data_IF_850626740439
#
_entry.id   IF_850626740439
#
_cell.length_a   1.000
_cell.length_b   1.000
_cell.length_c   1.000
_cell.angle_alpha   90.00
_cell.angle_beta   90.00
_cell.angle_gamma   90.00
#
_symmetry.space_group_name_H-M   'P 1'
#
loop_
_entity.id
_entity.type
_entity.pdbx_description
1 polymer ?
#
# COMPACT_ATOMS: atom_id res chain seq x y z
N UNK A 1 4.73 0.04 -20.28
CA UNK A 1 4.86 1.39 -19.46
C UNK A 1 5.96 1.72 -19.43
N UNK A 2 6.95 2.75 -20.02
CA UNK A 2 8.14 3.68 -19.80
C UNK A 2 7.23 5.17 -19.09
N UNK A 3 6.18 5.25 -18.77
CA UNK A 3 6.29 6.50 -18.01
C UNK A 3 6.89 6.77 -16.53
N UNK A 4 7.84 7.49 -16.28
CA UNK A 4 7.95 7.89 -14.50
C UNK A 4 6.21 7.50 -14.28
N UNK A 5 6.18 7.00 -12.81
CA UNK A 5 5.40 6.79 -12.07
C UNK A 5 4.02 5.86 -12.43
N UNK A 6 4.51 5.32 -13.46
CA UNK A 6 3.64 4.27 -13.99
C UNK A 6 3.76 2.89 -13.33
N UNK A 7 2.41 2.70 -13.32
CA UNK A 7 1.64 1.40 -12.64
C UNK A 7 2.49 1.83 -10.89
N UNK A 8 2.42 3.10 -10.35
CA UNK A 8 2.98 3.03 -9.06
C UNK A 8 1.63 3.07 -7.89
N UNK A 9 1.67 2.10 -6.85
CA UNK A 9 0.53 2.27 -6.09
C UNK A 9 1.07 3.08 -4.72
N UNK A 10 0.51 3.49 -4.40
CA UNK A 10 0.61 4.63 -3.24
C UNK A 10 -0.22 4.64 -1.59
N UNK A 11 -0.13 4.79 -0.62
CA UNK A 11 -0.70 4.19 0.61
C UNK A 11 -1.43 6.17 0.95
N UNK A 12 -2.80 6.12 0.46
CA UNK A 12 -3.34 7.02 0.44
C UNK A 12 -3.54 7.83 2.76
N UNK A 13 -3.62 6.55 3.49
CA UNK A 13 -3.34 7.16 4.45
C UNK A 13 -1.93 7.76 5.07
N UNK A 14 -0.86 7.02 4.70
CA UNK A 14 0.53 7.42 5.31
C UNK A 14 1.31 8.41 4.15
N UNK A 15 0.85 8.42 2.45
CA UNK A 15 1.81 9.17 1.67
C UNK A 15 2.79 8.49 0.82
N UNK A 16 2.80 6.78 1.82
CA UNK A 16 4.29 6.17 1.07
C UNK A 16 3.82 5.37 -0.14
N UNK A 17 4.68 5.61 -0.98
CA UNK A 17 5.05 4.57 -2.63
C UNK A 17 5.08 3.01 -1.91
N UNK A 18 3.90 2.05 -2.79
CA UNK A 18 4.02 0.55 -1.94
C UNK A 18 4.70 0.29 -2.69
N UNK A 19 4.70 0.32 -4.33
CA UNK A 19 4.91 -0.30 -4.99
C UNK A 19 5.19 -0.04 -6.25
N UNK A 20 6.07 -0.19 -7.65
CA UNK A 20 5.65 0.11 -8.84
C UNK A 20 5.74 -1.04 -10.21
N UNK A 21 4.72 -1.82 -10.02
CA UNK A 21 4.68 -2.64 -10.74
C UNK A 21 2.82 -3.07 -11.59
N UNK A 22 3.19 -3.41 -12.25
CA UNK A 22 1.44 -3.86 -13.31
C UNK A 22 1.17 -5.55 -12.58
N UNK A 23 2.56 -6.15 -12.38
CA UNK A 23 1.93 -7.89 -12.26
C UNK A 23 0.86 -8.13 -10.61
N UNK A 24 -0.32 -8.24 -11.07
CA UNK A 24 -1.40 -8.16 -9.77
C UNK A 24 -0.39 -8.92 -8.55
N UNK A 25 0.01 -10.09 -8.64
CA UNK A 25 1.09 -10.98 -7.71
C UNK A 25 1.86 -9.73 -6.72
N UNK A 26 2.42 -9.18 -7.51
CA UNK A 26 3.56 -8.33 -6.60
C UNK A 26 2.87 -7.21 -6.25
N UNK A 27 2.03 -6.58 -6.43
CA UNK A 27 0.97 -5.42 -6.15
C UNK A 27 0.19 -6.23 -4.61
N UNK A 28 -0.32 -7.09 -4.74
CA UNK A 28 -0.85 -8.16 -3.61
C UNK A 28 -0.14 -8.04 -2.57
N UNK A 29 1.53 -8.98 -3.09
CA UNK A 29 2.12 -8.84 -1.59
C UNK A 29 2.85 -7.49 -1.30
N UNK A 30 3.09 -6.95 -1.78
CA UNK A 30 3.70 -5.43 -1.23
C UNK A 30 2.42 -4.90 -0.30
N UNK A 31 1.01 -4.33 -1.10
CA UNK A 31 0.20 -3.92 -0.28
C UNK A 31 0.11 -4.77 1.17
N UNK A 32 0.04 -6.13 1.09
CA UNK A 32 -0.12 -6.98 2.26
C UNK A 32 1.09 -6.48 3.20
N UNK A 33 1.97 -6.54 2.71
CA UNK A 33 3.09 -6.02 3.71
C UNK A 33 3.36 -4.62 4.22
N UNK A 34 2.52 -3.87 3.47
CA UNK A 34 2.39 -2.39 3.62
C UNK A 34 1.48 -2.23 5.03
N UNK A 35 0.00 -2.76 4.77
CA UNK A 35 -0.62 -2.89 6.12
C UNK A 35 -0.67 -3.73 7.10
N UNK A 36 0.38 -4.26 7.17
CA UNK A 36 1.17 -4.70 8.53
C UNK A 36 1.35 -4.01 9.42
N UNK A 37 1.98 -2.80 8.64
CA UNK A 37 2.67 -1.82 9.67
C UNK A 37 1.41 -0.24 9.77
N UNK A 38 1.14 -0.13 8.45
CA UNK A 38 0.23 1.19 8.25
C UNK A 38 -1.14 0.29 8.63
N UNK A 39 -1.41 1.07 10.00
CA UNK A 39 -3.31 0.30 10.13
C UNK A 39 -4.32 1.66 8.98
N UNK A 40 -4.83 0.83 8.52
CA UNK A 40 -5.57 1.17 7.20
C UNK A 40 -6.78 1.39 8.06
N UNK A 41 -7.05 1.16 8.88
CA UNK A 41 -8.93 0.70 9.84
C UNK A 41 -8.44 1.24 11.38
N UNK A 42 -9.19 2.14 12.19
CA UNK A 42 -9.10 2.55 13.49
C UNK A 42 -9.84 1.41 14.23
N UNK A 43 -9.73 0.37 14.60
CA UNK A 43 -10.92 -0.72 15.50
C UNK A 43 -11.19 -0.15 16.96
N UNK A 44 -12.54 0.19 16.52
CA UNK A 44 -12.66 0.95 18.04
C UNK A 44 -13.36 -0.30 18.83
N UNK A 45 -12.07 -0.12 19.87
CA UNK A 45 -11.64 -1.13 20.59
C UNK A 45 -10.22 -1.11 21.60
N UNK A 46 -9.85 -0.56 20.60
CA UNK A 46 -8.01 -0.72 21.32
C UNK A 46 -7.60 0.93 20.91
N UNK A 47 -8.10 1.91 21.47
CA UNK A 47 -8.10 3.10 22.11
C UNK A 47 -8.41 3.35 23.22
N UNK A 48 -7.15 2.43 24.21
CA UNK A 48 -6.73 2.68 25.44
C UNK A 48 -5.68 3.87 25.59
#
# INVERSE_FOLDING_TARGET
CISPACNTHFCYRCGESIVQSARRQTVSQAVSRHYTRCQLFEIPGNAA
#
